data_IF_528728011894
#
_entry.id   IF_528728011894
#
_cell.length_a   1.000
_cell.length_b   1.000
_cell.length_c   1.000
_cell.angle_alpha   90.00
_cell.angle_beta   90.00
_cell.angle_gamma   90.00
#
_symmetry.space_group_name_H-M   'P 1'
#
loop_
_entity.id
_entity.type
_entity.pdbx_description
1 polymer ?
#
# COMPACT_ATOMS: atom_id res chain seq x y z
N UNK A 1 42.13 41.85 -20.08
CA UNK A 1 41.03 42.67 -19.98
C UNK A 1 40.09 42.10 -20.84
N UNK A 2 39.03 40.73 -20.70
CA UNK A 2 38.36 39.99 -21.36
C UNK A 2 37.28 40.37 -20.64
N UNK A 3 36.08 41.40 -21.28
CA UNK A 3 34.84 42.19 -21.04
C UNK A 3 34.00 41.06 -21.34
N UNK A 4 33.32 40.21 -20.54
CA UNK A 4 32.17 39.08 -20.28
C UNK A 4 30.85 40.27 -20.34
N UNK A 5 30.56 39.88 -21.72
CA UNK A 5 29.19 40.26 -22.03
C UNK A 5 27.96 39.30 -21.44
N UNK A 6 27.40 39.81 -20.42
CA UNK A 6 25.90 39.02 -19.94
C UNK A 6 25.01 39.11 -20.99
N UNK A 7 24.60 37.57 -21.67
CA UNK A 7 23.12 37.97 -22.51
C UNK A 7 22.07 37.90 -21.48
N UNK A 8 21.79 39.18 -21.13
CA UNK A 8 20.40 39.43 -20.98
C UNK A 8 19.46 39.57 -21.79
N UNK A 9 18.88 38.51 -21.92
CA UNK A 9 17.81 38.26 -22.98
C UNK A 9 16.62 38.76 -22.40
N UNK A 10 16.57 39.89 -22.77
CA UNK A 10 14.97 40.64 -22.32
C UNK A 10 13.52 39.57 -22.49
N UNK A 11 12.42 39.21 -21.90
CA UNK A 11 11.24 38.63 -22.41
C UNK A 11 11.06 39.59 -23.79
N UNK A 12 10.10 38.98 -24.55
CA UNK A 12 9.86 39.21 -25.58
C UNK A 12 8.28 39.97 -25.12
N UNK A 13 7.92 40.77 -26.04
CA UNK A 13 6.86 41.41 -26.13
C UNK A 13 5.61 41.00 -25.55
N UNK A 14 5.48 39.69 -26.64
CA UNK A 14 3.90 38.75 -25.94
C UNK A 14 4.46 38.22 -24.89
N UNK A 15 5.35 37.68 -24.03
CA UNK A 15 5.53 37.17 -22.68
C UNK A 15 4.97 38.24 -21.37
N UNK A 16 5.10 39.88 -21.97
CA UNK A 16 4.65 40.75 -21.20
C UNK A 16 3.26 41.07 -21.06
N UNK A 17 2.30 40.30 -22.49
CA UNK A 17 1.50 41.09 -22.55
C UNK A 17 -0.12 40.26 -23.09
N UNK A 18 0.44 38.42 -22.52
CA UNK A 18 -0.77 37.90 -23.09
C UNK A 18 -1.57 38.15 -21.64
N UNK A 19 -2.65 38.09 -22.41
CA UNK A 19 -4.00 38.32 -21.41
C UNK A 19 -4.63 36.85 -20.44
N UNK A 20 -5.18 37.03 -19.94
CA UNK A 20 -5.38 35.82 -18.83
C UNK A 20 -6.18 35.22 -19.38
N UNK A 21 -7.29 35.16 -20.67
CA UNK A 21 -7.36 34.55 -21.82
C UNK A 21 -6.81 33.81 -22.51
N UNK A 22 -5.48 34.48 -22.96
CA UNK A 22 -4.58 34.05 -23.68
C UNK A 22 -3.51 32.71 -22.76
N UNK A 23 -3.54 32.94 -21.64
CA UNK A 23 -3.15 32.35 -20.76
C UNK A 23 -4.06 30.65 -20.41
N UNK A 24 -5.41 30.74 -20.33
CA UNK A 24 -6.36 30.11 -20.19
C UNK A 24 -6.61 29.55 -21.60
N UNK A 25 -6.73 29.61 -22.54
CA UNK A 25 -6.33 29.34 -24.10
C UNK A 25 -5.50 28.29 -24.35
N UNK A 26 -4.14 28.96 -24.10
CA UNK A 26 -2.92 27.82 -23.87
C UNK A 26 -2.69 27.12 -22.82
N UNK A 27 -3.66 26.78 -22.08
CA UNK A 27 -4.07 25.70 -21.28
C UNK A 27 -5.04 24.72 -22.05
N UNK A 28 -6.27 25.60 -22.15
CA UNK A 28 -7.12 24.30 -23.01
C UNK A 28 -6.23 23.44 -24.32
N UNK A 29 -5.36 24.27 -25.02
CA UNK A 29 -4.75 24.06 -26.04
C UNK A 29 -4.01 22.67 -25.47
N UNK A 30 -3.75 22.47 -24.23
CA UNK A 30 -2.80 21.03 -24.46
C UNK A 30 -3.75 19.76 -23.95
N UNK A 31 -5.68 19.81 -24.02
CA UNK A 31 -6.37 19.13 -24.14
C UNK A 31 -6.32 18.56 -25.39
N UNK A 32 -5.88 17.21 -25.57
CA UNK A 32 -5.89 16.82 -27.43
C UNK A 32 -6.69 15.36 -26.78
N UNK A 33 -7.56 15.15 -28.26
CA UNK A 33 -7.97 13.25 -28.64
C UNK A 33 -6.80 12.72 -29.25
N UNK A 34 -5.86 12.06 -28.48
CA UNK A 34 -5.14 10.99 -28.90
C UNK A 34 -5.13 9.35 -28.50
N UNK A 35 -4.80 8.78 -29.97
CA UNK A 35 -4.84 7.88 -30.36
C UNK A 35 -4.57 6.81 -28.94
N UNK A 36 -5.56 5.63 -28.54
CA UNK A 36 -4.98 4.84 -27.19
C UNK A 36 -3.50 4.05 -28.00
N UNK A 37 -3.48 3.58 -29.14
CA UNK A 37 -2.58 3.13 -29.10
C UNK A 37 -1.20 3.66 -29.50
N UNK A 38 -1.32 4.64 -28.98
CA UNK A 38 0.13 6.00 -28.81
C UNK A 38 -0.03 6.20 -27.01
N UNK A 39 -0.67 5.90 -26.73
CA UNK A 39 -0.13 5.85 -25.04
C UNK A 39 0.11 4.58 -24.22
N UNK A 40 0.93 4.70 -23.89
CA UNK A 40 1.80 3.83 -22.87
C UNK A 40 1.18 4.09 -21.76
N UNK A 41 0.85 2.70 -20.42
CA UNK A 41 1.16 2.60 -19.63
C UNK A 41 2.08 2.49 -18.37
N UNK A 42 1.35 3.34 -17.28
CA UNK A 42 2.85 4.29 -16.51
C UNK A 42 3.35 3.17 -15.85
N UNK A 43 5.04 2.84 -15.98
CA UNK A 43 5.54 1.71 -15.57
C UNK A 43 5.67 1.55 -14.26
N UNK A 44 5.68 0.30 -13.55
CA UNK A 44 5.52 -0.20 -12.40
C UNK A 44 3.98 0.06 -11.63
N UNK A 45 3.48 0.15 -12.61
CA UNK A 45 1.92 1.43 -11.95
C UNK A 45 1.40 0.35 -11.27
N UNK A 46 1.38 0.90 -9.38
CA UNK A 46 1.13 -0.08 -8.52
C UNK A 46 -0.44 -0.50 -8.60
N UNK A 47 -1.73 0.37 -8.88
CA UNK A 47 -2.87 -0.17 -8.62
C UNK A 47 -3.58 -0.75 -10.05
N UNK A 48 -4.68 -1.47 -9.48
CA UNK A 48 -4.43 -2.76 -10.68
C UNK A 48 -6.07 -2.18 -11.04
N UNK A 49 -6.29 -2.37 -12.81
CA UNK A 49 -7.40 -2.01 -13.46
C UNK A 49 -8.41 -2.88 -12.74
N UNK A 50 -9.64 -3.03 -12.49
CA UNK A 50 -9.73 -4.32 -12.64
C UNK A 50 -11.45 -4.12 -13.34
N UNK A 51 -12.13 -4.87 -14.35
CA UNK A 51 -13.14 -4.81 -15.03
C UNK A 51 -14.51 -5.42 -14.07
N UNK A 52 -14.73 -4.70 -13.03
CA UNK A 52 -16.20 -4.83 -12.14
C UNK A 52 -16.76 -4.45 -12.66
N UNK A 53 -18.07 -4.35 -11.73
CA UNK A 53 -19.54 -3.59 -11.95
C UNK A 53 -19.14 -1.96 -12.17
N UNK A 54 -18.72 -1.32 -11.77
CA UNK A 54 -18.46 -0.27 -11.70
C UNK A 54 -17.03 0.29 -13.21
N UNK A 55 -16.43 -0.53 -13.41
CA UNK A 55 -15.83 -0.12 -14.77
C UNK A 55 -17.29 -0.67 -15.70
N UNK A 56 -17.77 -1.16 -15.83
CA UNK A 56 -19.29 -1.31 -16.79
C UNK A 56 -20.02 -0.44 -16.80
N UNK A 57 -20.31 0.51 -15.54
CA UNK A 57 -21.16 1.62 -15.52
C UNK A 57 -20.01 2.88 -15.74
N UNK A 58 -18.68 2.72 -16.24
CA UNK A 58 -17.89 3.62 -16.30
C UNK A 58 -17.78 3.43 -17.87
N UNK A 59 -17.78 2.00 -18.14
CA UNK A 59 -17.82 2.10 -20.13
C UNK A 59 -19.22 2.79 -20.81
N UNK A 60 -20.21 2.35 -19.96
CA UNK A 60 -21.36 2.79 -20.37
C UNK A 60 -21.71 4.59 -20.48
N UNK A 61 -21.21 4.90 -19.23
CA UNK A 61 -21.28 6.23 -19.03
C UNK A 61 -20.21 7.60 -20.56
N UNK A 62 -18.85 6.45 -20.64
CA UNK A 62 -17.99 7.16 -21.47
C UNK A 62 -18.54 6.70 -23.09
N UNK A 63 -19.67 5.87 -23.30
CA UNK A 63 -20.47 5.65 -24.36
C UNK A 63 -21.52 6.66 -24.76
N UNK A 64 -21.93 7.01 -23.49
CA UNK A 64 -23.21 8.12 -23.61
C UNK A 64 -22.30 9.68 -23.84
N UNK A 65 -21.45 10.15 -23.03
CA UNK A 65 -21.61 11.41 -23.13
C UNK A 65 -19.61 11.65 -23.23
N UNK A 66 -19.35 10.17 -23.66
CA UNK A 66 -17.38 10.53 -23.79
C UNK A 66 -17.01 10.70 -22.15
N UNK A 67 -15.76 11.06 -22.34
CA UNK A 67 -14.76 11.28 -21.66
C UNK A 67 -14.81 12.87 -20.80
N UNK A 68 -15.74 13.23 -20.10
CA UNK A 68 -15.66 14.62 -19.69
C UNK A 68 -14.40 15.21 -18.68
N UNK A 69 -13.80 13.90 -18.11
CA UNK A 69 -12.44 14.44 -17.11
C UNK A 69 -11.27 14.14 -18.14
N UNK A 70 -10.74 14.75 -18.91
CA UNK A 70 -9.19 14.27 -19.54
C UNK A 70 -8.59 13.24 -18.90
N UNK A 71 -8.27 12.22 -19.43
CA UNK A 71 -6.98 11.58 -18.64
C UNK A 71 -5.11 12.74 -18.41
N UNK A 72 -4.53 12.01 -17.84
CA UNK A 72 -3.01 12.93 -17.69
C UNK A 72 -2.43 11.93 -18.36
N UNK A 73 -1.65 12.69 -19.37
CA UNK A 73 -0.92 12.11 -19.91
C UNK A 73 0.99 13.07 -20.09
N UNK A 74 1.82 12.28 -20.13
CA UNK A 74 2.73 12.93 -20.47
C UNK A 74 3.62 12.78 -21.10
N UNK A 75 4.15 13.42 -22.43
CA UNK A 75 4.79 13.54 -23.80
C UNK A 75 6.37 12.72 -23.62
N UNK A 76 6.97 11.49 -24.18
CA UNK A 76 8.03 10.64 -24.26
C UNK A 76 9.04 11.45 -24.89
N UNK A 77 10.02 11.10 -25.10
CA UNK A 77 11.09 11.76 -26.09
C UNK A 77 10.90 10.75 -27.47
N UNK A 78 10.29 9.67 -27.39
CA UNK A 78 10.03 9.06 -28.83
C UNK A 78 9.07 9.56 -29.11
N UNK A 79 8.38 10.88 -28.85
CA UNK A 79 7.04 11.35 -29.40
C UNK A 79 5.50 10.77 -28.95
N UNK A 80 5.75 9.19 -28.10
CA UNK A 80 4.47 8.83 -27.76
C UNK A 80 4.04 8.95 -25.81
N UNK A 81 3.39 8.86 -25.43
CA UNK A 81 2.79 9.58 -24.01
C UNK A 81 2.83 8.53 -23.24
N UNK A 82 2.80 9.07 -21.88
CA UNK A 82 3.00 8.04 -21.33
C UNK A 82 1.66 8.60 -19.96
N UNK A 83 0.66 7.40 -19.59
CA UNK A 83 -0.41 7.65 -18.87
C UNK A 83 -0.07 7.74 -17.37
N UNK A 84 0.05 9.25 -17.10
CA UNK A 84 0.06 9.23 -15.93
C UNK A 84 -1.11 8.85 -15.18
N UNK A 85 -2.27 9.82 -15.21
CA UNK A 85 -3.85 9.89 -14.78
C UNK A 85 -4.64 9.24 -15.63
N UNK A 86 -5.71 8.10 -14.95
CA UNK A 86 -7.18 7.68 -15.91
C UNK A 86 -6.86 6.27 -16.65
N UNK A 87 -6.22 5.45 -15.99
CA UNK A 87 -6.37 4.24 -16.66
C UNK A 87 -7.32 3.26 -16.61
N UNK A 88 -8.28 3.84 -15.62
CA UNK A 88 -9.88 3.59 -15.51
C UNK A 88 -10.23 4.08 -16.63
N UNK A 89 -10.41 5.22 -17.17
CA UNK A 89 -10.81 5.72 -18.01
C UNK A 89 -10.48 5.16 -19.43
N UNK A 90 -8.89 4.85 -19.93
CA UNK A 90 -8.49 3.98 -21.03
C UNK A 90 -9.22 3.11 -21.33
N UNK A 91 -8.97 2.23 -20.26
CA UNK A 91 -9.51 0.88 -20.35
C UNK A 91 -11.56 1.29 -20.48
N UNK A 92 -11.93 2.03 -20.34
CA UNK A 92 -13.43 2.02 -20.24
C UNK A 92 -13.37 2.38 -22.21
N UNK A 93 -12.46 3.62 -22.57
CA UNK A 93 -12.72 3.68 -23.89
C UNK A 93 -12.23 2.44 -24.64
N UNK A 94 -11.34 1.53 -24.31
CA UNK A 94 -10.70 0.24 -25.05
C UNK A 94 -12.34 -0.54 -24.90
N UNK A 95 -12.63 -0.71 -23.82
CA UNK A 95 -13.73 -1.78 -23.87
C UNK A 95 -15.40 -0.90 -24.59
N UNK A 96 -15.26 0.41 -24.53
CA UNK A 96 -16.32 1.12 -25.02
C UNK A 96 -15.89 1.04 -26.94
N UNK A 97 -15.09 0.54 -27.52
CA UNK A 97 -14.80 1.04 -28.67
C UNK A 97 -14.07 2.01 -29.39
N UNK A 98 -13.65 2.94 -28.56
CA UNK A 98 -12.94 4.12 -28.73
C UNK A 98 -11.80 3.83 -29.17
N UNK A 99 -11.11 4.73 -30.47
CA UNK A 99 -10.29 4.44 -30.58
C UNK A 99 -8.84 5.10 -29.94
N UNK A 100 -9.96 7.12 -30.00
CA UNK A 100 -9.00 8.00 -29.58
C UNK A 100 -9.87 8.23 -27.66
N UNK A 101 -8.64 8.91 -26.42
CA UNK A 101 -8.57 9.00 -25.34
C UNK A 101 -8.36 10.56 -25.54
N UNK A 102 -9.41 11.35 -24.72
CA UNK A 102 -9.34 12.91 -24.24
C UNK A 102 -8.13 12.70 -23.26
N UNK A 103 -7.08 14.01 -23.42
CA UNK A 103 -6.03 13.69 -22.87
C UNK A 103 -5.88 15.11 -22.30
N UNK A 104 -4.90 15.55 -21.03
CA UNK A 104 -4.09 16.47 -20.64
C UNK A 104 -3.11 16.36 -21.33
N UNK A 105 -2.28 17.03 -21.85
CA UNK A 105 -0.44 16.82 -22.00
C UNK A 105 -0.24 17.95 -21.11
N UNK A 106 0.85 17.27 -20.01
CA UNK A 106 1.30 17.90 -18.81
C UNK A 106 3.21 17.66 -19.22
N UNK A 107 3.79 18.88 -18.70
CA UNK A 107 4.93 18.81 -18.96
C UNK A 107 5.57 18.27 -17.53
N UNK A 108 6.27 17.37 -17.15
CA UNK A 108 6.34 16.75 -15.81
C UNK A 108 8.04 15.96 -15.90
N UNK A 109 8.49 15.93 -15.04
CA UNK A 109 9.70 14.91 -14.86
C UNK A 109 9.07 13.59 -14.53
N UNK A 110 10.15 12.42 -14.17
CA UNK A 110 9.59 11.13 -13.99
C UNK A 110 8.96 11.43 -12.64
N UNK A 111 9.82 12.10 -11.23
CA UNK A 111 9.59 12.11 -10.50
C UNK A 111 8.33 12.78 -9.86
N UNK A 112 7.68 14.16 -10.38
CA UNK A 112 6.84 14.74 -10.73
C UNK A 112 5.48 13.73 -10.98
N UNK A 113 5.63 13.25 -12.08
CA UNK A 113 4.38 12.00 -12.98
C UNK A 113 4.28 10.92 -11.87
N UNK A 114 5.26 10.15 -11.25
CA UNK A 114 4.93 9.22 -9.93
C UNK A 114 4.64 9.91 -9.02
N UNK A 115 4.83 10.95 -8.74
CA UNK A 115 3.62 11.87 -7.48
C UNK A 115 2.42 12.01 -7.48
N UNK A 116 2.24 12.44 -9.24
CA UNK A 116 1.10 13.07 -9.54
C UNK A 116 0.44 11.67 -9.63
N UNK A 117 0.68 10.72 -10.04
CA UNK A 117 -0.02 8.96 -10.14
C UNK A 117 -0.51 8.66 -8.89
N UNK A 118 0.54 8.53 -7.94
CA UNK A 118 0.10 7.92 -6.70
C UNK A 118 -0.79 8.74 -6.29
N UNK A 119 -0.84 10.01 -6.00
CA UNK A 119 -1.55 11.37 -5.51
C UNK A 119 -3.26 11.03 -5.87
N UNK A 120 -3.34 10.65 -7.39
CA UNK A 120 -4.42 10.91 -7.96
C UNK A 120 -5.12 9.50 -7.25
N UNK A 121 -4.90 8.23 -7.10
CA UNK A 121 -5.26 7.00 -7.07
C UNK A 121 -5.80 6.92 -5.39
N UNK A 122 -4.94 7.70 -4.54
CA UNK A 122 -5.17 7.60 -3.09
C UNK A 122 -6.40 8.11 -2.73
N UNK A 123 -6.98 8.91 -3.81
CA UNK A 123 -8.75 9.46 -3.58
C UNK A 123 -9.43 7.92 -3.21
N UNK A 124 -9.05 6.81 -4.24
CA UNK A 124 -10.13 6.13 -4.19
C UNK A 124 -10.50 5.58 -3.01
N UNK A 125 -11.90 5.04 -2.87
CA UNK A 125 -12.67 4.33 -1.63
C UNK A 125 -12.02 3.33 -1.12
N UNK A 126 -11.35 2.35 -1.74
CA UNK A 126 -10.82 0.80 -1.60
C UNK A 126 -9.26 0.97 -2.50
N UNK A 127 -8.56 0.98 -1.68
CA UNK A 127 -7.12 0.69 -2.17
C UNK A 127 -6.35 -0.76 -1.26
N UNK A 128 -6.33 -1.61 -1.73
CA UNK A 128 -5.68 -2.88 -1.40
C UNK A 128 -4.10 -2.55 -0.54
N UNK A 129 -3.81 -3.50 0.25
CA UNK A 129 -2.52 -3.09 1.02
C UNK A 129 -1.33 -3.20 0.22
N UNK A 130 -1.36 -4.12 -1.09
CA UNK A 130 -0.35 -4.22 -2.07
C UNK A 130 0.00 -2.69 -2.37
N UNK A 131 -1.08 -2.35 -3.08
CA UNK A 131 -1.19 -1.61 -4.03
C UNK A 131 -0.66 0.03 -3.34
N UNK A 132 -0.97 0.25 -1.73
CA UNK A 132 -0.59 0.81 -1.17
C UNK A 132 1.06 0.73 -0.50
N UNK A 133 1.85 -0.55 -0.99
CA UNK A 133 3.13 -0.32 -0.75
C UNK A 133 3.84 -0.02 -1.35
N UNK A 134 3.20 -0.58 -2.89
CA UNK A 134 3.89 -0.44 -3.53
C UNK A 134 3.46 1.54 -4.27
N UNK A 135 2.87 1.89 -4.00
CA UNK A 135 2.87 3.35 -3.90
C UNK A 135 3.20 4.08 -3.15
N UNK A 136 3.54 3.82 -1.53
CA UNK A 136 4.12 4.06 -1.11
C UNK A 136 5.80 4.47 -1.04
N UNK A 137 6.06 3.07 -1.13
CA UNK A 137 7.68 2.80 -1.98
C UNK A 137 8.07 3.83 -2.94
N UNK A 138 7.76 3.75 -4.05
CA UNK A 138 7.35 4.46 -5.52
C UNK A 138 7.20 6.10 -4.76
N UNK A 139 6.71 6.42 -4.61
CA UNK A 139 6.54 8.13 -4.02
C UNK A 139 7.47 8.58 -3.11
N UNK A 140 7.95 8.06 -2.10
CA UNK A 140 8.97 7.54 -1.44
C UNK A 140 10.35 8.22 -1.98
N UNK A 141 10.90 7.13 -3.11
CA UNK A 141 12.02 6.96 -3.94
C UNK A 141 12.03 8.11 -4.85
N UNK A 142 10.53 8.62 -5.51
CA UNK A 142 10.20 9.66 -6.34
C UNK A 142 10.87 11.36 -5.34
N UNK A 143 10.33 10.92 -4.11
CA UNK A 143 10.64 12.47 -3.22
C UNK A 143 11.95 12.59 -2.99
N UNK A 144 12.48 11.53 -2.74
CA UNK A 144 14.26 11.20 -2.69
C UNK A 144 14.86 11.81 -3.55
N UNK A 145 14.45 11.27 -4.90
CA UNK A 145 15.37 11.49 -6.06
C UNK A 145 14.99 12.81 -6.46
N UNK A 146 14.55 13.52 -6.27
CA UNK A 146 13.94 15.28 -6.48
C UNK A 146 15.07 16.08 -5.41
N UNK A 147 14.91 15.52 -4.03
CA UNK A 147 15.26 16.21 -3.05
C UNK A 147 16.80 16.27 -3.31
N UNK A 148 17.50 15.12 -3.46
CA UNK A 148 18.81 15.08 -4.21
C UNK A 148 19.12 16.11 -5.30
N UNK A 149 18.06 16.51 -6.25
CA UNK A 149 18.77 17.21 -6.96
C UNK A 149 18.69 18.55 -7.13
N UNK A 150 18.29 19.34 -6.06
CA UNK A 150 18.42 20.34 -4.93
C UNK A 150 19.07 20.49 -4.33
N UNK A 151 20.36 19.66 -3.59
CA UNK A 151 21.32 19.34 -3.06
C UNK A 151 22.26 19.05 -3.79
N UNK A 152 22.76 19.42 -4.40
CA UNK A 152 24.28 18.96 -5.47
C UNK A 152 25.24 19.44 -4.58
N UNK A 153 25.61 19.69 -3.20
CA UNK A 153 26.30 20.05 -1.98
C UNK A 153 26.03 19.50 -0.91
N UNK A 154 25.69 18.42 -1.10
CA UNK A 154 24.96 17.66 0.42
C UNK A 154 26.43 16.78 0.86
N UNK A 155 26.60 16.90 2.31
CA UNK A 155 27.25 15.68 3.17
C UNK A 155 26.35 14.49 3.75
N UNK A 156 27.21 13.30 3.49
CA UNK A 156 26.52 12.61 4.22
C UNK A 156 25.48 12.78 5.04
N UNK A 157 25.74 12.99 5.93
CA UNK A 157 25.05 13.97 7.00
C UNK A 157 23.47 14.62 6.72
N UNK A 158 23.53 15.49 5.69
CA UNK A 158 22.30 15.95 4.71
C UNK A 158 21.45 14.87 4.42
N UNK A 159 21.56 13.72 3.74
CA UNK A 159 21.62 12.70 3.50
C UNK A 159 20.16 11.85 4.01
N UNK A 160 20.91 11.39 5.54
CA UNK A 160 20.22 11.14 6.68
C UNK A 160 19.00 12.31 7.13
N UNK A 161 18.92 13.71 7.30
CA UNK A 161 17.76 14.53 7.37
C UNK A 161 17.52 14.65 6.57
N UNK A 162 17.22 14.26 4.97
CA UNK A 162 16.50 14.54 4.05
C UNK A 162 15.59 13.19 3.78
N UNK A 163 16.36 12.18 4.16
CA UNK A 163 15.25 10.44 4.35
C UNK A 163 14.38 11.13 5.45
N UNK A 164 14.66 11.46 6.63
CA UNK A 164 13.72 11.36 7.72
C UNK A 164 12.88 12.52 7.42
N UNK A 165 13.11 13.32 6.53
CA UNK A 165 12.16 14.49 6.31
C UNK A 165 11.06 14.38 4.91
N UNK A 166 11.43 13.37 4.16
CA UNK A 166 10.67 13.01 3.19
C UNK A 166 9.34 11.96 3.32
N UNK A 167 10.31 11.09 4.53
CA UNK A 167 8.77 10.28 5.36
C UNK A 167 7.81 11.17 6.41
N UNK A 168 8.49 12.00 6.81
CA UNK A 168 7.40 12.72 7.56
C UNK A 168 6.60 13.75 6.80
N UNK A 169 7.03 14.39 5.89
CA UNK A 169 6.35 15.09 4.58
C UNK A 169 5.23 14.08 3.85
N UNK A 170 5.62 12.65 3.54
CA UNK A 170 4.59 11.23 3.12
C UNK A 170 3.60 11.59 4.13
N UNK A 171 4.60 11.40 5.29
CA UNK A 171 3.35 10.80 6.51
C UNK A 171 1.88 12.12 6.99
N UNK A 172 2.67 12.91 6.56
CA UNK A 172 1.95 14.37 6.98
C UNK A 172 0.27 14.44 5.91
N UNK A 173 1.05 13.99 4.59
CA UNK A 173 0.15 14.57 3.23
C UNK A 173 -0.83 13.45 3.15
N UNK A 174 -0.49 12.24 3.77
CA UNK A 174 -1.67 10.84 3.96
C UNK A 174 -2.55 10.90 4.57
N UNK A 175 -1.88 11.46 5.69
CA UNK A 175 -2.76 11.69 7.13
C UNK A 175 -2.48 10.28 7.69
N UNK A 176 -1.19 9.50 7.38
CA UNK A 176 -1.15 8.23 8.43
C UNK A 176 0.05 8.27 9.31
N UNK A 177 0.64 7.71 10.14
CA UNK A 177 1.96 7.84 10.61
C UNK A 177 2.99 6.68 9.70
N UNK A 178 4.05 7.47 9.94
CA UNK A 178 5.61 7.03 9.49
C UNK A 178 5.73 5.17 9.55
N UNK A 179 5.13 5.22 10.93
CA UNK A 179 5.29 3.63 11.29
C UNK A 179 4.40 2.85 10.44
N UNK A 180 3.25 3.38 10.18
CA UNK A 180 2.36 2.75 9.24
C UNK A 180 2.77 2.83 7.74
N UNK A 181 3.27 3.66 7.26
CA UNK A 181 3.93 3.83 5.72
C UNK A 181 5.10 2.47 5.86
N UNK A 182 5.93 2.61 6.97
CA UNK A 182 6.91 1.65 6.63
C UNK A 182 6.73 0.14 6.51
N UNK A 183 5.74 0.02 7.64
CA UNK A 183 5.11 -1.29 7.18
C UNK A 183 4.65 -1.29 5.93
N UNK A 184 3.52 -0.50 5.55
CA UNK A 184 3.40 -0.75 4.25
C UNK A 184 4.20 -1.18 3.37
N UNK A 185 5.19 -0.27 2.91
CA UNK A 185 6.09 -0.30 2.00
C UNK A 185 7.30 -1.38 2.45
N UNK A 186 7.15 -1.71 3.48
CA UNK A 186 7.94 -3.69 4.41
C UNK A 186 7.45 -4.95 3.24
N UNK A 187 5.94 -4.45 3.11
CA UNK A 187 5.02 -5.75 2.49
C UNK A 187 5.53 -5.79 0.91
N UNK A 188 6.35 -5.45 0.38
CA UNK A 188 6.97 -5.22 -1.03
C UNK A 188 8.24 -6.01 -0.94
N UNK A 189 8.40 -6.33 0.54
CA UNK A 189 9.12 -7.98 0.41
C UNK A 189 8.79 -8.80 0.52
N UNK A 190 7.52 -9.03 0.57
CA UNK A 190 6.64 -10.39 0.04
C UNK A 190 6.92 -10.86 -0.65
N UNK A 191 6.59 -12.42 -1.40
CA UNK A 191 6.46 -13.19 -2.57
C UNK A 191 5.27 -12.98 -2.71
N UNK A 192 5.08 -12.56 -4.37
CA UNK A 192 3.25 -12.60 -4.48
C UNK A 192 2.51 -13.06 -4.08
N UNK A 193 2.25 -14.95 -3.67
CA UNK A 193 1.59 -15.46 -3.37
C UNK A 193 0.92 -15.36 -1.63
N UNK A 194 2.19 -14.26 -0.96
CA UNK A 194 1.75 -14.43 0.68
C UNK A 194 1.13 -12.51 0.50
N UNK A 195 1.97 -11.94 -0.51
CA UNK A 195 1.05 -10.40 -0.54
C UNK A 195 -0.55 -10.43 -1.23
N UNK A 196 -0.87 -11.59 -1.69
CA UNK A 196 -2.39 -11.81 -2.37
C UNK A 196 -3.46 -12.37 -0.26
N UNK A 197 -2.70 -13.25 -0.23
CA UNK A 197 -3.24 -13.48 1.08
C UNK A 197 -3.05 -11.73 2.08
N UNK A 198 -2.35 -11.51 1.91
CA UNK A 198 -2.83 -10.24 2.44
C UNK A 198 -4.04 -8.61 2.00
N UNK A 199 -3.77 -9.02 0.51
CA UNK A 199 -5.04 -8.32 -0.23
C UNK A 199 -6.42 -8.99 0.19
N UNK A 200 -6.36 -10.28 0.17
CA UNK A 200 -7.65 -10.93 0.24
C UNK A 200 -8.11 -10.88 1.96
N UNK A 201 -6.87 -10.45 3.12
CA UNK A 201 -7.43 -10.08 4.25
C UNK A 201 -7.45 -11.46 4.76
N UNK A 202 -6.79 -12.74 4.62
CA UNK A 202 -6.27 -13.91 5.46
C UNK A 202 -5.34 -13.96 5.43
N UNK A 203 -4.45 -13.13 5.75
CA UNK A 203 -3.07 -12.53 6.37
C UNK A 203 -3.25 -11.27 7.34
N UNK A 204 -3.55 -10.80 8.15
CA UNK A 204 -3.29 -9.43 8.81
C UNK A 204 -1.78 -9.02 8.07
N UNK A 205 -1.90 -7.42 8.94
CA UNK A 205 -0.65 -6.45 8.33
C UNK A 205 0.62 -7.09 9.77
N UNK A 206 0.01 -7.25 10.79
CA UNK A 206 1.23 -7.33 11.77
C UNK A 206 2.05 -8.72 11.41
N UNK A 207 1.46 -9.86 11.11
CA UNK A 207 1.92 -11.39 10.47
C UNK A 207 2.35 -10.72 9.59
N UNK A 208 2.15 -10.12 8.51
CA UNK A 208 2.36 -10.02 7.34
C UNK A 208 4.00 -9.07 7.05
N UNK A 209 4.17 -8.69 8.11
CA UNK A 209 5.35 -7.53 8.66
C UNK A 209 6.47 -8.33 8.90
N UNK A 210 5.97 -9.11 9.80
CA UNK A 210 7.16 -10.52 10.26
C UNK A 210 7.27 -11.18 9.10
N UNK A 211 6.71 -11.75 8.51
CA UNK A 211 7.00 -12.89 6.87
C UNK A 211 8.33 -11.85 6.31
N UNK A 212 8.11 -10.68 6.16
CA UNK A 212 8.81 -9.99 5.05
C UNK A 212 10.03 -9.59 5.81
N UNK A 213 10.69 -10.21 6.68
CA UNK A 213 11.79 -10.22 7.43
C UNK A 213 12.46 -11.52 6.42
N UNK A 214 11.89 -12.72 6.24
CA UNK A 214 11.95 -13.99 5.88
C UNK A 214 12.71 -13.69 4.49
N UNK A 215 13.67 -14.52 4.45
CA UNK A 215 13.63 -15.03 2.37
C UNK A 215 12.82 -15.02 1.66
N UNK A 216 13.45 -15.50 0.69
CA UNK A 216 11.85 -16.02 -0.49
C UNK A 216 11.64 -17.27 -0.23
N UNK A 217 12.92 -18.00 0.23
CA UNK A 217 12.84 -19.63 0.29
C UNK A 217 12.06 -19.83 1.55
N UNK A 218 12.27 -19.64 2.59
CA UNK A 218 11.54 -19.34 4.20
C UNK A 218 9.98 -18.83 3.62
N UNK A 219 10.13 -18.12 3.03
CA UNK A 219 7.89 -17.43 2.65
C UNK A 219 7.79 -18.58 1.55
N UNK A 220 8.30 -19.27 0.65
CA UNK A 220 7.67 -20.13 -0.31
C UNK A 220 7.37 -20.99 0.45
N UNK A 221 8.07 -21.72 1.34
CA UNK A 221 7.55 -23.04 2.35
C UNK A 221 6.72 -22.68 3.22
N UNK A 222 6.26 -21.45 3.75
CA UNK A 222 5.04 -20.70 4.43
C UNK A 222 4.11 -21.08 3.49
N UNK A 223 4.13 -20.63 2.37
CA UNK A 223 2.60 -20.58 1.51
C UNK A 223 2.58 -22.06 1.37
N UNK A 224 3.54 -23.02 1.29
CA UNK A 224 3.37 -24.69 0.66
C UNK A 224 2.47 -25.00 2.06
N UNK A 225 2.95 -24.73 3.62
CA UNK A 225 1.97 -25.09 4.32
C UNK A 225 0.79 -24.18 4.57
N UNK A 226 0.80 -23.28 4.20
CA UNK A 226 -1.11 -22.37 4.37
C UNK A 226 -1.65 -23.54 3.65
N UNK A 227 -0.75 -23.73 2.17
CA UNK A 227 -1.63 -24.46 1.28
C UNK A 227 -2.18 -25.70 1.82
N UNK A 228 -1.58 -26.47 2.14
CA UNK A 228 -1.52 -27.59 2.78
C UNK A 228 -2.38 -27.57 4.10
N UNK A 229 -2.23 -26.80 4.98
CA UNK A 229 -3.20 -27.03 6.15
C UNK A 229 -4.75 -26.29 6.43
N UNK A 230 -4.79 -25.23 4.72
CA UNK A 230 -5.76 -24.41 4.92
C UNK A 230 -5.92 -22.98 5.97
N UNK A 231 -4.42 -22.87 6.38
CA UNK A 231 -4.54 -21.80 7.87
C UNK A 231 -3.14 -21.10 7.57
N UNK A 232 -3.40 -19.57 8.10
CA UNK A 232 -2.48 -19.26 7.76
C UNK A 232 -1.83 -18.68 9.38
N UNK A 233 -0.78 -18.59 9.20
CA UNK A 233 0.25 -17.66 10.68
C UNK A 233 -0.26 -17.11 11.61
N UNK A 234 -0.69 -17.45 12.43
CA UNK A 234 -0.97 -15.82 13.49
C UNK A 234 0.35 -15.12 13.85
N UNK A 235 0.29 -14.25 14.30
CA UNK A 235 1.18 -13.25 15.10
C UNK A 235 2.15 -13.67 15.15
N UNK A 236 1.80 -14.73 16.66
CA UNK A 236 2.69 -14.84 17.36
C UNK A 236 3.71 -16.10 16.50
N UNK A 237 3.15 -16.81 15.97
CA UNK A 237 3.84 -17.68 14.93
C UNK A 237 4.88 -17.20 14.45
N UNK A 238 4.32 -15.90 13.64
CA UNK A 238 5.18 -15.34 12.66
C UNK A 238 6.43 -14.93 12.81
N UNK A 239 6.36 -14.02 14.63
CA UNK A 239 7.68 -13.83 15.07
C UNK A 239 8.32 -14.51 15.77
N UNK A 240 7.85 -15.87 16.54
CA UNK A 240 8.69 -17.42 16.46
C UNK A 240 9.72 -17.67 14.92
N UNK A 241 9.32 -17.59 14.17
CA UNK A 241 9.57 -18.01 13.03
C UNK A 241 10.33 -16.83 12.54
N UNK A 242 10.24 -15.84 13.04
CA UNK A 242 11.83 -14.78 12.56
C UNK A 242 12.43 -14.74 13.37
N UNK A 243 12.43 -15.28 14.70
CA UNK A 243 13.41 -15.67 15.48
C UNK A 243 14.42 -16.32 15.31
N UNK A 244 14.11 -17.35 14.97
CA UNK A 244 14.17 -19.13 14.26
C UNK A 244 15.25 -18.59 13.18
N UNK A 245 14.55 -17.95 12.11
CA UNK A 245 14.82 -17.53 10.91
C UNK A 245 16.51 -16.37 11.41
N UNK A 246 16.33 -15.37 11.87
CA UNK A 246 17.63 -14.62 12.98
C UNK A 246 18.31 -15.59 13.38
N UNK A 247 18.19 -16.66 14.04
CA UNK A 247 19.16 -17.57 14.90
C UNK A 247 19.68 -18.67 13.83
N UNK A 248 19.51 -18.57 12.30
CA UNK A 248 19.76 -19.58 11.29
C UNK A 248 19.25 -21.33 11.44
N UNK A 249 18.37 -21.22 12.18
CA UNK A 249 17.29 -22.57 12.26
C UNK A 249 16.12 -23.03 12.01
N UNK A 250 15.46 -21.98 11.16
CA UNK A 250 13.94 -21.87 10.55
C UNK A 250 14.55 -22.78 9.09
N UNK A 251 13.94 -24.14 9.77
CA UNK A 251 13.91 -25.28 7.89
C UNK A 251 12.30 -25.54 8.22
N UNK A 252 11.82 -25.85 7.03
CA UNK A 252 10.76 -26.68 6.56
C UNK A 252 9.99 -27.07 7.56
N UNK A 253 11.15 -28.00 8.29
CA UNK A 253 9.95 -29.07 9.55
C UNK A 253 9.58 -28.11 10.82
N UNK A 254 10.27 -27.22 10.95
CA UNK A 254 10.26 -26.02 12.08
C UNK A 254 9.12 -25.23 11.87
N UNK A 255 9.12 -24.80 10.28
CA UNK A 255 8.10 -23.79 9.82
C UNK A 255 6.61 -24.61 10.21
N UNK A 256 6.78 -25.94 9.97
CA UNK A 256 5.44 -26.93 10.05
C UNK A 256 5.08 -27.37 11.95
N UNK A 257 6.23 -27.27 12.45
CA UNK A 257 6.16 -27.69 13.74
C UNK A 257 5.02 -26.25 14.26
N UNK A 258 6.00 -25.05 13.99
CA UNK A 258 5.03 -23.96 14.50
C UNK A 258 3.98 -23.56 13.75
N UNK A 259 3.50 -24.00 12.29
CA UNK A 259 2.22 -23.80 12.14
C UNK A 259 1.01 -24.91 12.61
N UNK A 260 1.77 -25.96 13.45
CA UNK A 260 0.82 -26.90 13.94
C UNK A 260 0.55 -26.67 15.71
N UNK A 261 1.31 -25.95 15.87
CA UNK A 261 0.95 -24.97 17.55
C UNK A 261 -0.61 -24.45 17.29
N UNK A 262 -1.14 -24.98 18.53
CA UNK A 262 -2.38 -24.08 18.87
C UNK A 262 -2.43 -22.65 18.94
N UNK A 263 -2.98 -21.98 17.88
CA UNK A 263 -3.11 -20.40 17.89
C UNK A 263 -4.10 -20.48 19.46
N UNK A 264 -3.84 -19.03 20.01
CA UNK A 264 -3.93 -18.55 21.28
C UNK A 264 -5.39 -17.80 21.03
N UNK A 265 -6.27 -17.69 20.20
CA UNK A 265 -7.72 -17.69 19.42
C UNK A 265 -8.61 -19.01 20.00
N UNK A 266 -7.81 -19.74 19.19
CA UNK A 266 -8.55 -20.98 19.15
C UNK A 266 -8.95 -21.70 20.41
N UNK A 267 -8.00 -21.45 21.79
CA UNK A 267 -8.59 -21.97 23.27
C UNK A 267 -9.31 -21.26 23.30
N UNK A 268 -10.95 -22.61 23.76
CA UNK A 268 -12.50 -22.10 24.68
C UNK A 268 -12.05 -20.94 25.54
N UNK A 269 -12.40 -20.01 25.17
CA UNK A 269 -12.10 -18.85 26.32
C UNK A 269 -13.59 -18.65 27.08
N UNK A 270 -14.45 -19.50 27.93
CA UNK A 270 -15.12 -19.46 28.93
C UNK A 270 -15.09 -17.91 29.76
N UNK A 271 -15.90 -16.93 29.01
CA UNK A 271 -16.38 -15.50 29.63
C UNK A 271 -17.08 -15.38 30.69
N UNK A 272 -16.72 -15.86 31.94
CA UNK A 272 -17.94 -15.45 32.90
C UNK A 272 -17.64 -14.23 33.13
N UNK A 273 -19.46 -13.64 33.29
CA UNK A 273 -19.69 -12.18 33.85
C UNK A 273 -19.21 -12.07 35.30
N UNK A 274 -17.90 -11.05 35.12
CA UNK A 274 -17.49 -10.71 36.53
C UNK A 274 -18.20 -10.70 37.74
N UNK A 275 -19.12 -9.81 37.37
CA UNK A 275 -20.43 -9.28 38.52
C UNK A 275 -20.96 -10.68 39.32
N UNK A 276 -21.43 -11.27 38.51
CA UNK A 276 -21.97 -12.56 39.01
C UNK A 276 -20.99 -13.72 39.61
N UNK A 277 -19.67 -13.60 39.03
CA UNK A 277 -18.53 -14.66 39.76
C UNK A 277 -18.13 -13.96 40.99
N UNK A 278 -17.59 -12.37 41.27
CA UNK A 278 -17.66 -11.63 41.97
C UNK A 278 -18.75 -11.92 43.37
N UNK A 279 -19.98 -11.91 43.23
CA UNK A 279 -21.14 -12.24 43.94
C UNK A 279 -20.82 -13.58 45.12
N UNK A 280 -20.45 -14.93 43.77
CA UNK A 280 -20.32 -15.72 44.25
C UNK A 280 -18.35 -16.26 45.04
N UNK A 281 -17.51 -15.23 44.98
CA UNK A 281 -16.35 -15.43 45.68
C UNK A 281 -16.34 -14.73 47.11
N UNK A 282 -15.66 -15.60 48.03
CA UNK A 282 -15.63 -14.44 49.24
C UNK A 282 -14.69 -13.52 49.54
N UNK A 283 -14.94 -12.50 50.25
CA UNK A 283 -14.50 -11.18 50.23
C UNK A 283 -13.15 -11.02 50.62
N UNK A 284 -12.42 -12.69 50.84
CA UNK A 284 -11.22 -12.43 51.40
C UNK A 284 -9.77 -13.08 50.67
N UNK A 285 -10.86 -13.68 49.41
CA UNK A 285 -9.93 -14.03 47.93
C UNK A 285 -9.12 -12.35 47.10
N UNK A 286 -8.03 -12.10 46.85
CA UNK A 286 -7.47 -11.30 45.96
C UNK A 286 -8.02 -11.79 44.75
N UNK A 287 -7.96 -10.47 44.13
CA UNK A 287 -8.52 -10.71 42.29
C UNK A 287 -7.56 -11.28 41.63
N UNK A 288 -6.09 -11.77 42.12
CA UNK A 288 -5.03 -12.40 41.21
C UNK A 288 -5.28 -13.76 41.73
N UNK A 289 -5.77 -14.57 42.45
CA UNK A 289 -6.01 -15.85 43.29
C UNK A 289 -7.33 -16.31 42.63
N UNK A 290 -8.36 -15.22 42.23
CA UNK A 290 -9.71 -15.22 41.70
C UNK A 290 -10.17 -16.94 40.92
N UNK A 291 -9.10 -17.08 39.98
CA UNK A 291 -9.10 -18.20 38.45
C UNK A 291 -8.39 -19.17 39.70
N UNK A 292 -7.88 -19.26 40.21
CA UNK A 292 -7.35 -20.73 41.15
C UNK A 292 -8.66 -21.04 42.12
N UNK A 293 -9.09 -20.17 42.62
CA UNK A 293 -10.07 -20.21 43.59
C UNK A 293 -11.55 -20.58 42.51
N UNK A 294 -11.52 -20.51 41.31
CA UNK A 294 -12.83 -21.09 40.52
C UNK A 294 -12.79 -22.13 40.19
N UNK A 295 -11.34 -22.05 39.50
CA UNK A 295 -10.98 -23.99 39.35
C UNK A 295 -11.33 -24.62 40.28
N UNK A 296 -10.79 -24.29 41.52
CA UNK A 296 -10.34 -25.60 42.79
C UNK A 296 -12.04 -25.59 43.17
N UNK A 297 -13.45 -25.07 42.71
CA UNK A 297 -14.15 -24.97 43.03
C UNK A 297 -15.15 -25.74 42.01
N UNK A 298 -14.40 -25.86 40.80
CA UNK A 298 -15.20 -26.40 39.86
C UNK A 298 -14.62 -28.28 40.03
N UNK A 299 -13.23 -28.52 40.35
CA UNK A 299 -13.08 -29.58 40.30
C UNK A 299 -14.17 -30.93 41.04
N UNK A 300 -14.75 -30.29 42.57
CA UNK A 300 -15.56 -31.53 42.69
C UNK A 300 -16.76 -32.06 41.97
N UNK A 301 -17.40 -30.79 41.55
CA UNK A 301 -18.11 -31.10 40.52
C UNK A 301 -18.40 -31.70 39.23
N UNK A 302 -16.81 -31.66 38.65
CA UNK A 302 -16.73 -32.03 37.23
C UNK A 302 -16.90 -34.18 38.23
N UNK A 303 -15.97 -34.69 39.31
CA UNK A 303 -16.57 -35.85 39.94
C UNK A 303 -17.49 -36.41 40.24
N UNK A 304 -18.54 -35.59 40.60
CA UNK A 304 -19.95 -35.92 41.18
C UNK A 304 -20.95 -36.28 39.58
N UNK A 305 -20.55 -35.85 38.64
CA UNK A 305 -21.25 -35.58 37.12
C UNK A 305 -20.78 -37.03 36.57
N UNK A 306 -19.27 -37.53 36.77
CA UNK A 306 -19.19 -38.54 35.65
C UNK A 306 -19.37 -39.85 36.68
N UNK A 307 -20.15 -39.89 38.08
CA UNK A 307 -20.57 -40.96 38.36
C UNK A 307 -22.40 -41.31 38.90
N UNK A 308 -23.01 -40.11 38.13
CA UNK A 308 -24.33 -40.40 37.63
C UNK A 308 -24.45 -40.74 35.77
N UNK A 309 -23.79 -41.71 35.25
CA UNK A 309 -24.33 -42.70 34.33
C UNK A 309 -23.33 -43.86 34.00
#
# INVERSE_FOLDING_TARGET
MANRKSDFTLPTFDDIFSTQEQRDDAKLSKIRDIPISEIDDFPDHPFKVRDDEDMLQLVESVKERGVITPATVKQKEDGRYELVSGHRRKRACELAGFDTLRCEVVDLSKEEATILMVESNFQRSQILPSEKAFAYKMRLEAMKRQGQRSDLTSSPLATKLAQGRSDMELAEQVGESKDTIRRYIRLTELVPELLEFVDEGRIKMRPAVELSYLDEDCQRDIVDEIDLNDATPSHAQTIKMRKFFEEGKLTTEVISSIMAEDKPNQKEKIVLRGDRVHQLIPKNIPISQTEEYVCKALEPVSYTHLRAH
#
